data_IF_102896799610
#
_entry.id   IF_102896799610
#
_cell.length_a   1.000
_cell.length_b   1.000
_cell.length_c   1.000
_cell.angle_alpha   90.00
_cell.angle_beta   90.00
_cell.angle_gamma   90.00
#
_symmetry.space_group_name_H-M   'P 1'
#
loop_
_entity.id
_entity.type
_entity.pdbx_description
1 polymer ?
#
# COMPACT_ATOMS: atom_id res chain seq x y z
N UNK A 1 -13.84 14.17 -21.05
CA UNK A 1 -12.64 13.45 -20.85
C UNK A 1 -11.99 13.92 -19.25
N UNK A 2 -12.29 13.08 -18.15
CA UNK A 2 -11.81 13.42 -16.78
C UNK A 2 -9.98 13.32 -17.27
N UNK A 3 -8.91 14.35 -16.97
CA UNK A 3 -7.77 14.59 -17.15
C UNK A 3 -6.97 13.78 -16.18
N UNK A 4 -6.18 12.80 -16.81
CA UNK A 4 -5.46 11.68 -15.76
C UNK A 4 -4.67 12.45 -14.59
N UNK A 5 -5.53 12.92 -13.90
CA UNK A 5 -4.95 13.80 -12.82
C UNK A 5 -5.02 12.98 -11.51
N UNK A 6 -5.87 11.98 -11.05
CA UNK A 6 -6.32 11.17 -9.79
C UNK A 6 -4.95 10.21 -10.11
N UNK A 7 -4.42 10.06 -9.45
CA UNK A 7 -3.98 8.83 -8.44
C UNK A 7 -4.14 7.69 -7.41
N UNK A 8 -3.85 6.57 -7.84
CA UNK A 8 -4.59 5.49 -6.76
C UNK A 8 -3.06 5.31 -6.32
N UNK A 9 -3.27 5.11 -4.98
CA UNK A 9 -2.08 3.96 -4.55
C UNK A 9 -2.33 4.08 -2.68
N UNK A 10 -1.61 3.08 -2.14
CA UNK A 10 -1.97 2.86 -0.74
C UNK A 10 -0.93 2.68 0.39
N UNK A 11 -1.20 2.90 1.53
CA UNK A 11 -0.28 2.71 2.74
C UNK A 11 -0.73 1.99 3.15
N UNK A 12 0.21 0.68 3.86
CA UNK A 12 0.16 -0.09 4.92
C UNK A 12 0.69 0.24 5.93
N UNK A 13 0.19 0.24 7.15
CA UNK A 13 0.58 0.21 8.85
C UNK A 13 0.78 -0.87 9.36
N UNK A 14 2.37 -1.05 9.46
CA UNK A 14 2.22 -2.53 10.83
C UNK A 14 2.70 -1.58 12.05
N UNK A 15 2.18 -2.29 13.02
CA UNK A 15 2.78 -1.95 14.50
C UNK A 15 1.90 -0.42 14.98
N UNK A 16 0.39 0.01 14.34
CA UNK A 16 0.17 0.79 14.18
C UNK A 16 -0.57 1.27 16.01
N UNK A 17 -0.86 0.52 16.50
CA UNK A 17 -1.65 0.97 18.26
C UNK A 17 -0.73 -0.30 19.25
N UNK A 18 0.58 -0.91 18.64
CA UNK A 18 1.37 -1.74 19.45
C UNK A 18 2.52 -1.30 19.98
N UNK A 19 2.77 -1.93 21.11
CA UNK A 19 4.35 -1.78 21.54
C UNK A 19 5.77 -1.47 20.07
N UNK A 20 6.55 -0.60 20.23
CA UNK A 20 7.50 -0.64 19.18
C UNK A 20 7.19 0.40 17.97
N UNK A 21 8.53 0.36 17.02
CA UNK A 21 7.94 1.28 15.95
C UNK A 21 6.93 1.28 14.97
N UNK A 22 6.35 1.89 14.81
CA UNK A 22 5.03 1.67 13.63
C UNK A 22 5.53 2.14 12.42
N UNK A 23 5.76 1.05 11.67
CA UNK A 23 5.96 0.95 10.22
C UNK A 23 4.83 1.40 9.21
N UNK A 24 5.36 2.42 7.79
CA UNK A 24 4.70 2.98 7.15
C UNK A 24 4.96 2.85 5.86
N UNK A 25 4.40 2.00 4.76
CA UNK A 25 4.89 1.14 3.62
C UNK A 25 4.03 2.10 2.49
N UNK A 26 4.59 2.79 1.66
CA UNK A 26 3.35 3.35 0.80
C UNK A 26 3.80 2.48 -0.82
N UNK A 27 2.81 1.89 -0.97
CA UNK A 27 2.70 1.07 -2.72
C UNK A 27 2.54 2.07 -3.10
N UNK A 28 3.28 1.96 -4.38
CA UNK A 28 3.18 2.85 -5.62
C UNK A 28 3.73 2.34 -6.88
N UNK A 29 2.20 2.27 -7.79
CA UNK A 29 2.45 1.77 -9.63
C UNK A 29 2.79 2.60 -10.27
N UNK A 30 2.76 3.98 -10.15
CA UNK A 30 3.47 4.96 -10.81
C UNK A 30 4.80 6.06 -10.39
N UNK A 31 6.16 6.03 -10.65
CA UNK A 31 6.82 6.59 -9.83
C UNK A 31 6.74 8.06 -10.33
N UNK A 32 6.64 8.89 -9.14
CA UNK A 32 6.51 10.41 -9.60
C UNK A 32 5.18 10.47 -9.26
N UNK A 33 4.35 10.32 -9.16
CA UNK A 33 3.27 10.57 -9.27
C UNK A 33 2.19 11.55 -7.95
N UNK A 34 2.97 11.45 -6.81
CA UNK A 34 2.45 12.15 -5.87
C UNK A 34 3.79 12.04 -4.26
N UNK A 35 3.53 13.17 -3.57
CA UNK A 35 4.50 13.52 -2.96
C UNK A 35 3.84 12.33 -1.78
N UNK A 36 4.96 11.63 -1.47
CA UNK A 36 5.03 10.07 -0.11
C UNK A 36 4.64 10.91 1.26
N UNK A 37 5.36 12.10 1.53
CA UNK A 37 5.98 12.67 2.92
C UNK A 37 4.52 13.28 2.64
N UNK A 38 3.52 13.91 2.53
CA UNK A 38 2.79 14.12 2.94
C UNK A 38 1.40 13.46 2.99
N UNK A 39 1.39 12.41 2.51
CA UNK A 39 0.88 11.23 2.81
C UNK A 39 1.07 10.73 4.03
N UNK A 40 2.60 10.51 4.15
CA UNK A 40 2.64 10.17 5.64
C UNK A 40 2.69 10.82 6.87
N UNK A 41 2.81 12.29 6.76
CA UNK A 41 2.82 13.36 7.62
C UNK A 41 1.17 13.17 8.20
N UNK A 42 0.41 13.37 6.85
CA UNK A 42 -1.19 13.41 7.60
C UNK A 42 -1.70 11.94 8.44
N UNK A 43 -0.97 10.85 7.61
CA UNK A 43 -1.41 9.68 8.50
C UNK A 43 -1.10 9.34 10.31
N UNK A 44 0.38 10.12 10.16
CA UNK A 44 1.11 10.13 11.56
C UNK A 44 0.37 10.88 12.36
N UNK A 45 -0.21 11.92 12.23
CA UNK A 45 -1.20 13.13 12.37
C UNK A 45 -2.27 11.91 12.94
N UNK A 46 -2.95 11.68 12.24
CA UNK A 46 -3.99 10.67 12.70
C UNK A 46 -3.82 9.81 13.42
N UNK A 47 -2.56 8.94 13.00
CA UNK A 47 -2.05 7.92 14.20
C UNK A 47 -2.09 7.93 15.46
N UNK A 48 -1.28 9.78 15.62
CA UNK A 48 -1.08 9.85 16.91
C UNK A 48 -2.28 10.42 17.44
N UNK A 49 -3.27 10.71 17.26
CA UNK A 49 -4.81 11.02 17.72
C UNK A 49 -5.36 9.80 17.79
N UNK A 50 -5.52 8.51 17.62
CA UNK A 50 -6.15 7.12 17.40
C UNK A 50 -4.93 6.52 18.94
N UNK A 51 -3.85 6.69 18.81
CA UNK A 51 -2.80 6.15 19.85
C UNK A 51 -3.54 7.12 21.23
N UNK A 52 -3.84 8.14 21.23
CA UNK A 52 -3.92 8.88 22.47
C UNK A 52 -5.24 8.30 22.93
N UNK A 53 -6.07 8.36 22.02
CA UNK A 53 -7.88 7.42 22.25
C UNK A 53 -7.82 6.09 22.88
N UNK A 54 -7.03 5.47 22.37
CA UNK A 54 -7.00 3.77 22.32
C UNK A 54 -5.76 3.12 23.52
N UNK A 55 -4.67 3.78 23.13
CA UNK A 55 -3.26 3.00 23.57
C UNK A 55 -2.69 4.15 24.05
N UNK A 56 -3.10 5.02 24.77
CA UNK A 56 -2.82 6.75 25.94
C UNK A 56 -1.15 6.07 26.77
N UNK A 57 -1.57 4.55 26.76
CA UNK A 57 -0.04 4.52 27.62
C UNK A 57 1.10 3.90 27.09
N UNK A 58 0.88 3.97 25.77
CA UNK A 58 2.17 3.36 24.97
C UNK A 58 3.21 4.88 24.75
N UNK A 59 4.82 4.22 25.09
CA UNK A 59 5.05 6.18 24.58
C UNK A 59 5.61 5.99 23.26
N UNK A 60 5.81 7.41 22.45
CA UNK A 60 6.25 7.60 21.55
C UNK A 60 6.98 6.85 21.36
N UNK A 61 7.09 6.53 19.61
CA UNK A 61 7.76 5.69 19.54
C UNK A 61 8.73 5.86 17.91
N UNK A 62 9.50 5.79 17.46
CA UNK A 62 10.16 6.36 15.66
C UNK A 62 9.23 5.63 14.59
N UNK A 63 8.80 6.72 13.92
CA UNK A 63 8.52 6.27 12.65
C UNK A 63 9.68 5.64 11.59
N UNK A 64 8.68 4.53 11.39
CA UNK A 64 9.84 3.92 10.17
C UNK A 64 9.11 3.85 8.57
N UNK A 65 9.35 4.94 7.80
CA UNK A 65 8.92 5.03 6.44
C UNK A 65 9.80 4.14 5.33
N UNK A 66 8.71 3.37 4.19
CA UNK A 66 9.22 3.07 3.06
C UNK A 66 8.55 3.15 2.01
N UNK A 67 8.99 3.63 0.76
CA UNK A 67 8.34 3.65 -0.13
C UNK A 67 8.53 2.85 -1.12
N UNK A 68 7.45 2.09 -1.92
CA UNK A 68 8.00 0.83 -2.26
C UNK A 68 7.36 0.65 -4.10
N UNK A 69 8.12 1.04 -4.96
CA UNK A 69 7.21 1.17 -6.14
C UNK A 69 7.69 -0.44 -6.70
N UNK A 70 6.12 -0.67 -7.05
CA UNK A 70 6.12 -2.26 -7.73
C UNK A 70 7.10 -2.70 -9.24
N UNK A 71 6.78 -3.67 -9.11
CA UNK A 71 7.71 -4.14 -10.15
C UNK A 71 6.70 -5.18 -10.84
N UNK A 72 6.23 -5.22 -12.37
CA UNK A 72 6.48 -4.31 -13.22
C UNK A 72 5.79 -2.95 -12.91
N UNK A 73 6.62 -2.19 -13.34
CA UNK A 73 5.73 -0.37 -13.23
C UNK A 73 4.84 -0.27 -13.85
N UNK A 74 3.74 0.71 -13.50
CA UNK A 74 2.36 1.20 -14.23
C UNK A 74 3.36 1.84 -15.57
N UNK A 75 2.81 1.71 -16.96
CA UNK A 75 3.29 2.45 -17.79
C UNK A 75 2.31 3.87 -18.43
N UNK A 76 0.93 3.64 -18.16
CA UNK A 76 -0.30 4.58 -18.30
C UNK A 76 -0.75 5.37 -17.25
N UNK A 77 -1.94 6.18 -16.95
CA UNK A 77 -2.20 7.01 -16.01
C UNK A 77 -3.13 6.84 -15.52
N UNK A 78 -4.21 5.61 -15.69
CA UNK A 78 -5.37 5.11 -15.62
C UNK A 78 -5.51 3.70 -15.02
N UNK A 79 -4.71 3.18 -15.21
CA UNK A 79 -4.61 1.78 -14.57
C UNK A 79 -4.32 1.88 -13.26
N UNK A 80 -3.79 2.88 -12.47
CA UNK A 80 -3.42 2.83 -10.62
C UNK A 80 -4.69 2.35 -9.82
N UNK A 81 -5.92 2.42 -10.10
CA UNK A 81 -6.60 1.43 -9.36
C UNK A 81 -6.87 -0.16 -9.44
N UNK A 82 -6.30 -0.62 -10.79
CA UNK A 82 -6.25 -1.73 -11.11
C UNK A 82 -5.08 -2.43 -10.45
N UNK A 83 -3.93 -1.37 -10.28
CA UNK A 83 -2.33 -1.88 -9.37
C UNK A 83 -3.02 -2.03 -7.93
N UNK A 84 -3.16 -0.63 -7.54
CA UNK A 84 -4.01 -1.24 -6.10
C UNK A 84 -4.88 -2.02 -5.70
N UNK A 85 -5.80 -2.64 -5.91
CA UNK A 85 -6.52 -3.84 -5.76
C UNK A 85 -5.52 -4.77 -6.34
N UNK A 86 -5.20 -4.83 -7.19
CA UNK A 86 -4.42 -6.70 -7.40
C UNK A 86 -3.38 -6.58 -6.15
N UNK A 87 -2.35 -5.64 -5.98
CA UNK A 87 -1.07 -5.73 -4.55
C UNK A 87 -1.60 -5.53 -3.25
N UNK A 88 -2.70 -5.34 -3.38
CA UNK A 88 -3.84 -5.23 -1.67
C UNK A 88 -4.12 -6.49 -1.74
N UNK A 89 -4.55 -7.81 -2.93
CA UNK A 89 -5.67 -8.73 -2.86
C UNK A 89 -3.99 -9.98 -2.72
N UNK A 90 -3.20 -9.46 -3.19
CA UNK A 90 -1.71 -10.60 -3.45
C UNK A 90 -1.09 -10.48 -1.78
N UNK A 91 -0.86 -8.91 -1.32
CA UNK A 91 -0.40 -9.14 -0.30
C UNK A 91 -1.05 -9.75 0.63
N UNK A 92 -2.43 -8.97 0.79
CA UNK A 92 -3.60 -9.68 1.98
C UNK A 92 -3.20 -11.45 1.78
N UNK A 93 -3.03 -12.13 0.63
CA UNK A 93 -2.93 -13.42 0.31
C UNK A 93 -1.77 -14.00 0.85
N UNK A 94 -1.00 -13.22 0.81
CA UNK A 94 0.77 -13.82 0.92
C UNK A 94 1.02 -13.61 2.67
N UNK A 95 -0.05 -12.65 3.61
CA UNK A 95 0.02 -12.71 5.27
C UNK A 95 -1.19 -13.70 5.62
N UNK A 96 -1.84 -14.84 4.92
CA UNK A 96 -3.10 -15.77 5.06
C UNK A 96 -1.92 -17.18 4.93
N UNK A 97 -1.01 -17.23 4.33
CA UNK A 97 -0.63 -18.32 3.84
C UNK A 97 0.47 -18.56 4.78
N UNK A 98 1.29 -17.29 5.33
CA UNK A 98 2.25 -17.79 6.77
C UNK A 98 1.58 -17.83 7.82
N UNK A 99 2.35 -17.92 9.23
CA UNK A 99 1.93 -17.31 10.44
C UNK A 99 2.93 -15.96 10.02
N UNK A 100 1.82 -14.85 10.87
CA UNK A 100 2.45 -13.75 10.62
C UNK A 100 3.50 -13.39 10.59
N UNK A 101 4.77 -12.65 9.69
CA UNK A 101 6.02 -12.55 10.67
C UNK A 101 5.90 -11.24 11.29
N UNK A 102 7.08 -11.51 12.22
CA UNK A 102 6.91 -10.10 13.14
C UNK A 102 6.81 -8.72 12.47
N UNK A 103 7.59 -8.56 11.08
CA UNK A 103 7.33 -7.98 10.26
C UNK A 103 7.66 -7.70 9.00
N UNK A 104 6.67 -7.50 8.47
CA UNK A 104 6.42 -7.63 6.59
C UNK A 104 7.16 -7.27 6.20
N UNK A 105 8.04 -5.96 6.66
CA UNK A 105 9.30 -5.19 5.55
C UNK A 105 9.99 -6.09 4.89
N UNK A 106 10.43 -6.84 5.04
CA UNK A 106 11.87 -7.59 4.02
C UNK A 106 10.50 -8.59 2.79
N UNK A 107 9.59 -9.03 2.90
CA UNK A 107 8.67 -9.57 2.86
C UNK A 107 8.36 -8.44 1.55
N UNK A 108 7.61 -7.42 1.79
CA UNK A 108 7.20 -6.47 0.91
C UNK A 108 7.83 -5.95 -0.18
N UNK A 109 8.88 -6.59 0.08
CA UNK A 109 9.88 -5.93 -0.76
C UNK A 109 9.81 -7.05 -2.09
N UNK A 110 9.22 -8.32 -2.14
CA UNK A 110 9.66 -9.40 -2.73
C UNK A 110 8.13 -9.51 -3.16
N UNK A 111 6.82 -9.08 -2.49
CA UNK A 111 5.67 -9.00 -2.87
C UNK A 111 4.65 -8.10 -3.96
N UNK A 112 5.58 -6.94 -3.54
CA UNK A 112 5.58 -5.68 -4.62
C UNK A 112 6.06 -6.20 -6.08
N UNK A 113 6.22 -7.04 -6.18
CA UNK A 113 7.59 -7.40 -7.74
C UNK A 113 6.32 -9.05 -7.95
N UNK A 114 6.44 -8.75 -9.52
CA UNK A 114 5.96 -10.29 -10.49
C UNK A 114 5.64 -9.67 -11.70
N UNK A 115 4.60 -10.34 -11.92
CA UNK A 115 4.16 -10.33 -13.56
C UNK A 115 3.10 -9.06 -13.91
N UNK A 116 2.81 -8.82 -12.77
CA UNK A 116 1.40 -8.06 -13.46
C UNK A 116 2.10 -6.86 -14.18
N UNK A 117 1.44 -6.86 -15.38
CA UNK A 117 2.06 -6.07 -16.51
C UNK A 117 0.93 -5.56 -17.04
N UNK A 118 0.58 -4.82 -17.96
CA UNK A 118 -0.19 -4.18 -18.98
C UNK A 118 -0.90 -5.35 -19.46
N UNK A 119 -0.44 -6.14 -20.04
CA UNK A 119 -1.38 -7.07 -20.18
C UNK A 119 -2.40 -7.89 -19.33
N UNK A 120 -1.23 -8.30 -18.19
CA UNK A 120 -2.12 -8.43 -17.52
C UNK A 120 -2.94 -7.81 -16.52
N UNK A 121 -2.73 -6.54 -16.71
CA UNK A 121 -3.95 -5.53 -16.33
C UNK A 121 -5.20 -5.32 -17.20
N UNK A 122 -5.04 -5.52 -17.93
CA UNK A 122 -6.26 -5.86 -19.63
C UNK A 122 -7.19 -7.23 -18.48
N UNK A 123 -6.65 -8.02 -18.65
CA UNK A 123 -7.54 -9.16 -18.10
C UNK A 123 -7.77 -9.19 -16.91
N UNK A 124 -6.91 -8.67 -15.86
CA UNK A 124 -7.71 -8.38 -14.98
C UNK A 124 -8.66 -7.53 -14.83
N UNK A 125 -8.96 -6.59 -15.47
CA UNK A 125 -10.20 -5.78 -15.71
C UNK A 125 -11.10 -6.10 -16.62
N UNK A 126 -11.18 -7.12 -17.31
CA UNK A 126 -12.17 -7.53 -17.77
C UNK A 126 -12.54 -8.67 -16.73
N UNK A 127 -11.68 -9.28 -15.53
CA UNK A 127 -12.75 -10.49 -14.87
C UNK A 127 -13.54 -9.61 -13.67
N UNK A 128 -12.73 -8.10 -13.59
CA UNK A 128 -13.70 -7.34 -12.58
C UNK A 128 -14.87 -6.93 -13.19
N UNK A 129 -14.88 -6.58 -13.65
CA UNK A 129 -16.17 -5.84 -14.68
C UNK A 129 -16.74 -7.61 -14.71
N UNK A 130 -16.64 -8.66 -15.05
CA UNK A 130 -17.83 -9.69 -15.01
C UNK A 130 -18.19 -9.99 -13.82
N UNK A 131 -17.29 -10.15 -12.49
CA UNK A 131 -17.71 -10.33 -11.40
C UNK A 131 -18.75 -9.12 -10.75
N UNK A 132 -18.83 -7.88 -11.09
CA UNK A 132 -19.97 -6.52 -10.58
C UNK A 132 -21.28 -6.57 -12.23
N UNK A 133 -21.03 -7.37 -12.92
CA UNK A 133 -21.93 -7.22 -13.98
C UNK A 133 -22.63 -8.75 -14.50
#
# INVERSE_FOLDING_TARGET
MRTGLDHWSFIIVENALQPGPTALYHINSLKGAHYSDYAFDLLKWFLVQERQRHASELSPFPWEETILTVKPQQSNMVDCGLFVLHYMDKIWLSCGVSALPRSIKEKLKFWVRGTFNAGAVENFRADLQQFFY
#
